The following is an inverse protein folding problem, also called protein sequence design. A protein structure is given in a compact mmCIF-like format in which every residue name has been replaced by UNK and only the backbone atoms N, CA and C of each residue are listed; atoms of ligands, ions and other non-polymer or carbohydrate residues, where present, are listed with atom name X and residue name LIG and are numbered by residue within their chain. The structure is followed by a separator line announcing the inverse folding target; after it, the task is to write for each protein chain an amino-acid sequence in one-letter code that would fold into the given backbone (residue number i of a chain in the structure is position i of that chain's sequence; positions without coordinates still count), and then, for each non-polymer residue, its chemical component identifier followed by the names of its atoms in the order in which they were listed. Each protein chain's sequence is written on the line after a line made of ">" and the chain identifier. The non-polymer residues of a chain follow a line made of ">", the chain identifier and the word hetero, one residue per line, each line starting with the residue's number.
data_IF_211110145109
#
_entry.id   IF_211110145109
#
_cell.length_a   1.000
_cell.length_b   1.000
_cell.length_c   1.000
_cell.angle_alpha   90.00
_cell.angle_beta   90.00
_cell.angle_gamma   90.00
#
_symmetry.space_group_name_H-M   'P 1'
#
loop_
_entity.id
_entity.type
_entity.pdbx_description
1 polymer ?
#
# COMPACT_ATOMS: atom_id res chain seq x y z
N UNK A 1 -27.52 -0.12 6.45
CA UNK A 1 -26.39 0.93 7.58
C UNK A 1 -26.12 2.21 6.98
N UNK A 2 -27.26 3.06 7.64
CA UNK A 2 -26.84 4.63 7.14
C UNK A 2 -25.52 5.17 7.14
N UNK A 3 -25.13 6.27 6.40
CA UNK A 3 -23.89 7.14 6.40
C UNK A 3 -23.65 7.52 7.83
N UNK A 4 -22.66 7.05 8.98
CA UNK A 4 -22.67 7.55 10.23
C UNK A 4 -21.80 9.01 10.07
N UNK A 5 -21.69 9.54 9.36
CA UNK A 5 -21.12 10.89 9.24
C UNK A 5 -22.02 11.68 7.66
N UNK A 6 -22.46 12.85 8.41
CA UNK A 6 -23.23 13.68 7.24
C UNK A 6 -22.74 14.20 5.99
N UNK A 7 -22.91 14.53 5.18
CA UNK A 7 -22.26 14.76 3.99
C UNK A 7 -21.52 15.53 3.96
N UNK A 8 -21.26 16.55 4.83
CA UNK A 8 -20.29 17.74 4.42
C UNK A 8 -19.09 17.20 5.12
N UNK A 9 -18.90 16.52 6.10
CA UNK A 9 -18.18 15.43 7.24
C UNK A 9 -17.92 14.75 6.49
N UNK A 10 -18.03 14.02 5.89
CA UNK A 10 -17.74 12.72 4.75
C UNK A 10 -16.98 13.94 3.46
N UNK A 11 -17.37 14.42 3.20
CA UNK A 11 -16.72 15.24 2.07
C UNK A 11 -15.04 15.78 2.26
N UNK A 12 -15.52 15.82 3.92
CA UNK A 12 -14.06 17.18 4.61
C UNK A 12 -13.45 15.58 5.47
N UNK A 13 -13.69 14.46 5.21
CA UNK A 13 -12.92 13.49 5.55
C UNK A 13 -12.45 12.91 4.29
N UNK A 14 -12.54 13.07 3.33
CA UNK A 14 -12.38 12.21 2.17
C UNK A 14 -11.54 13.27 1.37
N UNK A 15 -11.54 14.68 1.65
CA UNK A 15 -10.37 15.54 1.18
C UNK A 15 -8.98 15.60 1.85
N UNK A 16 -8.84 14.95 3.24
CA UNK A 16 -8.03 14.56 4.10
C UNK A 16 -7.05 13.27 4.03
N UNK A 17 -7.88 12.72 3.31
CA UNK A 17 -7.27 11.14 2.56
C UNK A 17 -5.75 11.86 1.93
N UNK A 18 -5.24 11.43 2.44
CA UNK A 18 -3.18 11.64 1.75
C UNK A 18 -2.98 10.62 0.84
N UNK A 19 -2.80 10.96 -0.22
CA UNK A 19 -2.37 9.39 -0.80
C UNK A 19 -1.08 9.52 -1.08
N UNK A 20 0.43 9.85 -0.38
CA UNK A 20 1.70 9.63 -0.46
C UNK A 20 1.89 10.46 0.87
N UNK A 21 3.11 9.95 1.14
CA UNK A 21 3.48 10.60 2.68
C UNK A 21 2.58 9.97 3.94
N UNK A 22 1.92 8.51 3.59
CA UNK A 22 0.78 8.27 5.02
C UNK A 22 2.26 8.14 5.98
N UNK A 23 1.12 7.81 7.58
CA UNK A 23 1.93 7.22 8.16
C UNK A 23 2.58 5.88 8.09
N UNK A 24 2.12 5.18 7.59
CA UNK A 24 2.06 3.78 7.53
C UNK A 24 3.45 3.54 6.33
N UNK A 25 3.82 4.07 5.52
CA UNK A 25 4.25 4.60 4.29
C UNK A 25 6.16 4.77 5.42
N UNK A 26 5.77 6.02 5.96
CA UNK A 26 6.91 6.82 6.91
C UNK A 26 7.89 5.68 7.83
N UNK A 27 6.45 4.55 8.33
CA UNK A 27 6.82 4.00 9.38
C UNK A 27 8.03 2.77 8.91
N UNK A 28 7.60 2.17 7.41
CA UNK A 28 8.17 1.33 6.72
C UNK A 28 9.52 1.66 6.26
N UNK A 29 9.49 3.04 5.62
CA UNK A 29 10.53 3.69 5.47
C UNK A 29 11.72 3.96 6.30
N UNK A 30 11.89 4.01 7.28
CA UNK A 30 11.99 4.34 8.69
C UNK A 30 12.82 3.11 9.39
N UNK A 31 12.02 2.00 9.18
CA UNK A 31 12.46 0.16 9.91
C UNK A 31 13.86 0.71 8.12
N UNK A 32 13.61 0.12 7.00
CA UNK A 32 13.82 0.01 5.84
C UNK A 32 15.35 0.59 6.27
N UNK A 33 15.65 1.95 6.40
CA UNK A 33 16.47 3.14 6.67
C UNK A 33 17.37 2.47 7.60
N UNK A 34 17.00 2.72 8.51
CA UNK A 34 17.21 1.82 10.19
C UNK A 34 18.35 0.31 10.05
N UNK A 35 17.41 -0.08 8.62
CA UNK A 35 18.32 -1.83 8.64
C UNK A 35 19.68 -1.49 7.12
N UNK A 36 19.98 -0.33 7.18
CA UNK A 36 20.54 0.46 6.06
C UNK A 36 20.79 0.16 4.67
N UNK A 37 19.83 0.01 4.14
CA UNK A 37 18.99 0.63 2.99
C UNK A 37 19.13 1.84 2.32
N UNK A 38 19.28 1.95 1.32
CA UNK A 38 19.81 3.29 0.89
C UNK A 38 17.98 3.03 -0.04
N UNK A 39 17.01 4.14 -0.38
CA UNK A 39 16.39 3.82 -1.67
C UNK A 39 15.61 5.15 -2.01
N UNK A 40 15.01 4.86 -2.95
CA UNK A 40 14.15 5.85 -3.51
C UNK A 40 12.49 5.49 -3.20
N UNK A 41 12.07 6.88 -3.40
CA UNK A 41 10.39 7.03 -3.19
C UNK A 41 9.79 8.02 -3.94
N UNK A 42 8.69 7.10 -4.37
CA UNK A 42 7.50 7.18 -5.22
C UNK A 42 8.30 7.72 -6.26
N UNK A 43 8.70 6.55 -7.10
CA UNK A 43 9.25 6.76 -8.24
C UNK A 43 8.36 6.58 -9.22
N UNK A 44 8.04 7.56 -10.17
CA UNK A 44 7.70 7.85 -11.13
C UNK A 44 7.70 6.71 -12.41
N UNK A 45 9.30 6.58 -12.31
CA UNK A 45 9.57 5.53 -14.04
C UNK A 45 9.28 4.24 -13.78
N UNK A 46 8.18 3.71 -12.89
CA UNK A 46 8.04 2.33 -12.64
C UNK A 46 6.32 1.98 -12.60
N UNK A 47 5.89 1.00 -13.38
CA UNK A 47 4.31 0.73 -12.94
C UNK A 47 3.85 0.78 -11.73
N UNK A 48 3.04 1.80 -11.43
CA UNK A 48 2.23 1.80 -9.85
C UNK A 48 2.94 2.89 -9.10
N UNK A 49 4.17 3.84 -9.48
CA UNK A 49 4.54 4.53 -8.57
C UNK A 49 5.09 3.99 -7.59
N UNK A 50 5.91 3.13 -7.37
CA UNK A 50 6.07 2.33 -5.88
C UNK A 50 6.42 3.35 -4.58
N UNK A 51 6.33 2.59 -3.57
CA UNK A 51 6.15 3.76 -2.47
C UNK A 51 8.00 3.99 -1.97
N UNK A 52 7.95 2.72 -2.33
CA UNK A 52 10.17 2.50 -1.64
C UNK A 52 10.40 1.77 -3.24
N UNK A 53 11.73 2.03 -3.46
CA UNK A 53 12.26 1.33 -4.70
C UNK A 53 13.31 1.05 -3.89
N UNK A 54 14.36 0.32 -4.18
CA UNK A 54 16.00 -0.47 -4.03
C UNK A 54 16.53 -0.86 -4.95
N UNK A 55 16.77 0.22 -5.78
CA UNK A 55 17.34 -0.05 -7.28
C UNK A 55 18.76 -1.27 -7.04
N UNK A 56 19.72 -1.20 -6.14
CA UNK A 56 20.85 -2.21 -6.51
C UNK A 56 20.50 -3.25 -5.90
N UNK A 57 19.18 -3.48 -5.04
CA UNK A 57 18.95 -5.09 -4.78
C UNK A 57 17.47 -5.69 -5.38
N UNK A 58 17.38 -4.52 -7.14
CA UNK A 58 16.20 -4.95 -7.81
C UNK A 58 14.72 -5.08 -7.01
N UNK A 59 14.56 -4.64 -5.43
CA UNK A 59 13.66 -5.03 -4.95
C UNK A 59 12.40 -3.61 -4.70
N UNK A 60 11.12 -3.51 -4.67
CA UNK A 60 9.94 -2.77 -4.48
C UNK A 60 9.26 -3.14 -3.30
N UNK A 61 8.94 -2.06 -2.68
CA UNK A 61 8.31 -2.34 -1.21
C UNK A 61 6.90 -1.27 -1.65
N UNK A 62 5.28 -1.39 -2.25
CA UNK A 62 4.32 -1.01 -1.96
C UNK A 62 3.73 -1.13 -0.56
N UNK A 63 3.11 0.06 -0.09
CA UNK A 63 2.11 0.32 1.55
C UNK A 63 0.80 0.76 0.92
N UNK A 64 0.35 -0.95 1.00
CA UNK A 64 -0.78 -0.83 0.12
C UNK A 64 -1.99 -0.18 2.09
N UNK A 65 -2.78 1.02 1.67
CA UNK A 65 -4.03 1.10 2.67
C UNK A 65 -4.88 -0.79 2.51
N UNK A 66 -5.58 -0.62 3.22
CA UNK A 66 -6.22 -2.24 3.77
C UNK A 66 -7.80 -1.96 2.67
N UNK A 67 -8.19 -0.54 3.00
CA UNK A 67 -9.60 -0.50 2.06
C UNK A 67 -9.14 -0.19 0.74
N UNK A 68 -8.54 0.70 0.23
CA UNK A 68 -8.45 0.68 -1.31
C UNK A 68 -8.05 -0.18 -2.25
N UNK A 69 -7.20 -1.10 -1.65
CA UNK A 69 -6.36 -2.13 -2.24
C UNK A 69 -7.03 -3.72 -2.02
N UNK A 70 -7.99 -3.74 -1.61
CA UNK A 70 -8.72 -4.61 -0.85
C UNK A 70 -7.83 -6.33 0.15
N UNK A 71 -7.39 -5.50 0.84
CA UNK A 71 -6.95 -6.47 1.75
C UNK A 71 -7.56 -7.23 1.78
N UNK A 72 -7.23 -9.23 1.56
CA UNK A 72 -8.47 -10.15 1.94
C UNK A 72 -8.10 -10.36 3.44
N UNK A 73 -9.41 -11.04 3.83
CA UNK A 73 -9.41 -11.19 5.48
C UNK A 73 -9.11 -10.51 6.16
N UNK A 74 -9.32 -9.19 6.15
CA UNK A 74 -9.04 -7.84 6.70
C UNK A 74 -10.21 -6.72 7.55
N UNK A 75 -10.69 -7.01 8.72
CA UNK A 75 -11.49 -5.94 8.90
C UNK A 75 -11.34 -4.67 8.33
N UNK A 76 -10.64 -3.82 8.18
CA UNK A 76 -10.49 -2.37 7.09
C UNK A 76 -10.40 -2.53 5.65
N UNK A 77 -10.44 -3.57 5.59
CA UNK A 77 -11.00 -3.92 3.38
C UNK A 77 -12.31 -3.82 3.75
N UNK A 78 -13.18 -3.69 4.72
CA UNK A 78 -14.60 -3.96 4.35
C UNK A 78 -14.95 -2.78 3.34
N UNK A 79 -16.31 -3.59 2.45
CA UNK A 79 -16.88 -2.68 1.03
C UNK A 79 -17.52 -1.56 1.91
N UNK A 80 -17.76 -0.29 1.40
CA UNK A 80 -18.79 0.30 2.26
C UNK A 80 -20.59 -0.26 1.71
N UNK A 81 -21.50 0.17 2.77
CA UNK A 81 -22.83 -0.27 2.55
C UNK A 81 -23.61 0.89 1.72
N UNK A 82 -23.20 1.94 1.43
CA UNK A 82 -23.46 3.27 0.39
C UNK A 82 -23.26 3.21 -0.86
N UNK A 83 -23.85 3.76 -1.39
CA UNK A 83 -23.34 3.74 -3.12
C UNK A 83 -22.12 2.48 -3.33
N UNK A 84 -22.89 1.21 -2.91
CA UNK A 84 -22.43 0.02 -3.57
C UNK A 84 -21.49 -0.18 -4.72
N UNK A 85 -22.22 0.08 -5.88
CA UNK A 85 -22.03 -0.08 -7.01
C UNK A 85 -20.49 0.47 -7.68
N UNK A 86 -20.73 1.71 -7.05
CA UNK A 86 -19.82 2.63 -7.36
C UNK A 86 -18.03 2.04 -6.27
N UNK A 87 -18.55 1.67 -4.77
CA UNK A 87 -17.42 1.52 -4.65
C UNK A 87 -17.06 0.24 -4.70
N UNK A 88 -17.68 -1.07 -5.18
CA UNK A 88 -17.34 -2.11 -5.69
C UNK A 88 -16.59 -1.85 -7.05
N UNK A 89 -16.97 -1.13 -7.94
CA UNK A 89 -16.35 -0.56 -9.46
C UNK A 89 -15.21 -0.26 -8.70
N UNK A 90 -14.88 0.49 -8.27
CA UNK A 90 -13.86 1.71 -7.75
C UNK A 90 -12.48 0.38 -6.92
N UNK A 91 -13.42 -0.32 -6.41
CA UNK A 91 -12.19 -1.07 -5.57
C UNK A 91 -11.39 -1.86 -6.36
N UNK A 92 -12.41 -2.68 -7.00
CA UNK A 92 -12.33 -3.56 -8.40
C UNK A 92 -10.88 -3.32 -9.10
N UNK A 93 -11.42 -2.43 -9.70
CA UNK A 93 -10.44 -1.53 -10.85
C UNK A 93 -9.24 -1.15 -10.18
N UNK A 94 -8.94 -0.53 -8.91
CA UNK A 94 -8.12 -0.34 -8.27
C UNK A 94 -6.76 -2.24 -8.15
N UNK A 95 -7.86 -2.87 -7.35
CA UNK A 95 -7.41 -4.68 -7.18
C UNK A 95 -6.45 -4.80 -8.81
N UNK A 96 -7.43 -4.51 -9.36
CA UNK A 96 -7.06 -5.08 -10.71
C UNK A 96 -5.64 -4.33 -11.60
N UNK A 97 -5.06 -3.00 -11.34
CA UNK A 97 -4.67 -2.14 -11.22
C UNK A 97 -3.64 -2.60 -11.11
N UNK A 98 -3.93 -3.08 -9.58
CA UNK A 98 -2.66 -3.22 -8.74
C UNK A 98 -2.16 -4.97 -9.02
N UNK A 99 -3.04 -5.59 -9.49
CA UNK A 99 -2.49 -6.98 -10.13
C UNK A 99 -1.60 -6.73 -11.62
N UNK A 100 -1.39 -5.77 -12.53
CA UNK A 100 -1.22 -5.24 -13.49
C UNK A 100 0.27 -5.03 -13.38
N UNK A 101 0.19 -3.93 -12.48
CA UNK A 101 2.00 -3.22 -11.84
C UNK A 101 2.23 -4.43 -11.92
N UNK A 102 2.09 -5.15 -10.55
CA UNK A 102 2.97 -5.89 -9.96
C UNK A 102 3.12 -7.46 -11.09
N UNK A 103 2.54 -7.70 -11.99
CA UNK A 103 3.09 -8.74 -13.49
C UNK A 103 4.00 -7.90 -13.91
N UNK A 104 3.84 -6.30 -14.85
CA UNK A 104 5.07 -5.73 -15.46
C UNK A 104 6.05 -5.88 -14.33
N UNK A 105 6.13 -5.08 -13.00
CA UNK A 105 7.39 -5.08 -12.24
C UNK A 105 8.43 -6.43 -12.19
N UNK A 106 7.13 -7.42 -12.07
CA UNK A 106 8.11 -8.83 -11.80
C UNK A 106 8.45 -9.67 -13.64
N UNK A 107 7.82 -8.80 -14.44
CA UNK A 107 8.53 -9.36 -15.73
C UNK A 107 9.79 -7.93 -16.17
N UNK A 108 9.88 -6.95 -15.53
CA UNK A 108 10.68 -6.38 -15.58
C UNK A 108 12.14 -6.82 -14.75
N UNK A 109 11.98 -7.81 -14.11
CA UNK A 109 12.81 -8.61 -13.01
C UNK A 109 12.73 -7.99 -11.51
N UNK A 110 11.82 -7.24 -11.12
CA UNK A 110 11.84 -6.64 -10.15
C UNK A 110 11.37 -7.24 -8.77
N UNK A 111 11.64 -7.81 -7.65
CA UNK A 111 11.26 -8.40 -6.61
C UNK A 111 10.25 -7.60 -6.34
N UNK A 112 8.89 -7.52 -5.64
CA UNK A 112 7.80 -7.06 -4.96
C UNK A 112 7.56 -6.96 -3.63
N UNK A 113 7.85 -6.31 -2.60
CA UNK A 113 7.04 -6.52 -1.25
C UNK A 113 5.78 -5.85 -1.59
N UNK A 114 4.67 -6.36 -0.91
CA UNK A 114 3.29 -5.38 -0.59
C UNK A 114 3.20 -5.56 1.03
N UNK A 115 3.65 -4.52 1.63
CA UNK A 115 3.19 -4.15 3.08
C UNK A 115 1.73 -3.31 3.23
N UNK A 116 0.90 -4.21 4.17
CA UNK A 116 -0.51 -3.68 4.34
C UNK A 116 -0.54 -2.42 5.54
N UNK A 117 -1.47 -1.42 5.44
CA UNK A 117 -1.55 -0.43 6.46
C UNK A 117 -1.74 -0.85 7.57
N UNK A 118 -2.71 -2.62 7.88
CA UNK A 118 -2.61 -2.74 9.15
C UNK A 118 -1.30 -4.00 9.45
N UNK A 119 -0.65 -4.32 8.49
CA UNK A 119 0.68 -4.65 9.45
C UNK A 119 1.71 -3.87 10.10
N UNK A 120 1.99 -2.57 9.78
CA UNK A 120 2.29 -1.27 10.28
C UNK A 120 2.11 -1.18 11.55
N UNK A 121 0.94 -1.93 12.20
CA UNK A 121 0.30 -1.47 13.83
C UNK A 121 0.76 -2.28 14.64
N UNK A 122 1.48 -3.40 13.65
CA UNK A 122 2.18 -4.23 14.39
C UNK A 122 3.98 -4.39 13.87
N UNK A 123 4.62 -3.75 14.70
CA UNK A 123 6.11 -3.41 14.43
C UNK A 123 7.11 -4.88 14.68
N UNK A 124 6.87 -5.88 15.23
CA UNK A 124 7.21 -6.76 15.24
C UNK A 124 6.90 -7.67 13.97
N UNK A 125 5.84 -8.15 13.69
CA UNK A 125 5.55 -8.74 12.12
C UNK A 125 6.31 -7.94 10.80
N UNK A 126 5.68 -7.03 11.16
CA UNK A 126 6.18 -5.84 10.11
C UNK A 126 8.17 -5.55 9.69
N UNK A 127 8.38 -5.92 11.18
CA UNK A 127 9.95 -5.97 10.98
C UNK A 127 10.54 -7.54 10.37
N UNK A 128 10.29 -8.72 10.77
CA UNK A 128 10.72 -10.00 10.57
C UNK A 128 10.21 -10.09 9.10
N UNK A 129 8.93 -9.38 8.07
CA UNK A 129 8.59 -9.39 6.75
C UNK A 129 9.12 -8.71 5.90
N UNK A 130 9.99 -7.43 6.73
CA UNK A 130 11.00 -6.58 5.62
C UNK A 130 12.77 -7.05 5.60
N UNK A 131 13.03 -7.49 7.09
CA UNK A 131 14.18 -8.55 7.16
C UNK A 131 14.20 -9.86 5.82
N UNK A 132 13.17 -10.94 5.80
CA UNK A 132 13.18 -11.69 5.43
C UNK A 132 13.30 -11.36 3.56
N UNK A 133 12.41 -10.25 3.12
CA UNK A 133 12.34 -9.76 2.28
C UNK A 133 13.68 -9.02 1.20
N UNK A 134 14.18 -7.93 2.20
CA UNK A 134 15.44 -7.03 2.14
C UNK A 134 17.31 -7.99 1.56
N UNK A 135 16.57 -8.98 3.06
CA UNK A 135 17.87 -10.11 3.14
C UNK A 135 17.66 -11.28 2.55
N UNK A 136 16.53 -11.66 1.96
CA UNK A 136 16.37 -12.82 1.53
C UNK A 136 16.61 -12.62 -0.43
N UNK A 137 17.48 -14.20 -0.48
CA UNK A 137 17.27 -13.63 -2.29
C UNK A 137 16.56 -13.51 -2.55
#
# INVERSE_FOLDING_TARGET
>A
MTDVFSKEKRSWIMSRVKGRNTEPEKLVRSFVHRMGFRFRVHYRGLPGNPDIVLPRQKKIIFVHGCFWHGHKRCQRSGRPTTNIDFWNKKLDENIERDKRFLRELRRMGWKVLIVWQCETRRPEILLGKLERFLYGG
#
